data_IF_867961824013
#
_entry.id   IF_867961824013
#
_cell.length_a   1.000
_cell.length_b   1.000
_cell.length_c   1.000
_cell.angle_alpha   90.00
_cell.angle_beta   90.00
_cell.angle_gamma   90.00
#
_symmetry.space_group_name_H-M   'P 1'
#
loop_
_entity.id
_entity.type
_entity.pdbx_description
1 polymer ?
#
# COMPACT_ATOMS: atom_id res chain seq x y z
N UNK A 1 -34.44 -94.67 -7.55
CA UNK A 1 -34.78 -93.22 -7.66
C UNK A 1 -34.91 -92.62 -6.75
N UNK A 2 -35.61 -92.65 -5.81
CA UNK A 2 -36.05 -91.39 -4.54
C UNK A 2 -34.89 -91.07 -4.29
N UNK A 3 -33.47 -91.43 -4.20
CA UNK A 3 -32.28 -90.44 -4.05
C UNK A 3 -32.09 -89.43 -4.29
N UNK A 4 -32.43 -89.83 -5.92
CA UNK A 4 -32.05 -88.18 -6.83
C UNK A 4 -32.98 -87.04 -6.82
N UNK A 5 -34.35 -87.02 -6.33
CA UNK A 5 -35.28 -86.06 -6.03
C UNK A 5 -34.91 -85.08 -4.49
N UNK A 6 -34.77 -86.08 -3.90
CA UNK A 6 -34.28 -85.35 -2.40
C UNK A 6 -32.81 -84.25 -2.13
N UNK A 7 -32.14 -84.70 -3.00
CA UNK A 7 -31.06 -84.14 -3.08
C UNK A 7 -31.21 -82.57 -4.42
N UNK A 8 -31.91 -83.00 -5.19
CA UNK A 8 -32.54 -82.28 -6.12
C UNK A 8 -32.82 -80.64 -4.89
N UNK A 9 -33.94 -81.56 -4.28
CA UNK A 9 -34.65 -80.33 -3.46
C UNK A 9 -33.74 -79.63 -2.54
N UNK A 10 -32.95 -80.36 -2.26
CA UNK A 10 -31.81 -79.30 -0.94
C UNK A 10 -31.22 -78.96 -1.23
N UNK A 11 -30.47 -79.01 -2.89
CA UNK A 11 -29.96 -78.04 -3.78
C UNK A 11 -30.62 -77.26 -4.29
N UNK A 12 -32.37 -77.06 -4.53
CA UNK A 12 -32.83 -76.00 -4.65
C UNK A 12 -33.14 -75.18 -3.84
N UNK A 13 -33.23 -75.73 -2.26
CA UNK A 13 -33.48 -74.63 -1.09
C UNK A 13 -32.22 -74.07 -1.01
N UNK A 14 -31.27 -74.47 -1.06
CA UNK A 14 -29.71 -73.46 -0.56
C UNK A 14 -29.71 -72.90 -1.99
N UNK A 15 -30.13 -72.63 -2.88
CA UNK A 15 -29.72 -71.83 -3.76
C UNK A 15 -30.92 -70.53 -3.48
N UNK A 16 -32.27 -70.53 -3.52
CA UNK A 16 -32.95 -69.96 -3.00
C UNK A 16 -32.74 -68.84 -1.62
N UNK A 17 -32.16 -70.21 -0.51
CA UNK A 17 -31.57 -69.81 0.40
C UNK A 17 -30.56 -68.09 0.24
N UNK A 18 -29.38 -68.53 -0.57
CA UNK A 18 -28.12 -67.84 -0.95
C UNK A 18 -28.80 -66.51 -1.89
N UNK A 19 -29.77 -66.50 -2.81
CA UNK A 19 -30.63 -65.51 -3.44
C UNK A 19 -31.01 -64.38 -2.51
N UNK A 20 -31.76 -65.18 -1.58
CA UNK A 20 -32.11 -64.77 -1.17
C UNK A 20 -31.25 -63.14 -0.11
N UNK A 21 -30.06 -64.13 0.38
CA UNK A 21 -28.79 -63.39 1.45
C UNK A 21 -27.90 -62.59 0.56
N UNK A 22 -27.86 -62.79 -0.85
CA UNK A 22 -26.92 -61.83 -1.42
C UNK A 22 -28.23 -60.38 -2.27
N UNK A 23 -29.49 -60.98 -2.30
CA UNK A 23 -30.46 -59.57 -2.61
C UNK A 23 -30.53 -58.63 -1.50
N UNK A 24 -30.08 -59.40 0.28
CA UNK A 24 -30.27 -58.24 0.94
C UNK A 24 -29.11 -57.65 1.52
N UNK A 25 -27.99 -58.22 0.76
CA UNK A 25 -26.37 -57.72 0.76
C UNK A 25 -26.23 -56.90 -0.34
N UNK A 26 -27.20 -56.69 -1.48
CA UNK A 26 -26.95 -55.79 -2.06
C UNK A 26 -28.09 -54.65 -1.91
N UNK A 27 -28.94 -54.40 -1.06
CA UNK A 27 -29.77 -53.39 -0.86
C UNK A 27 -28.73 -52.63 0.12
N UNK A 28 -28.29 -53.44 1.00
CA UNK A 28 -27.59 -52.84 1.76
C UNK A 28 -26.26 -51.83 1.36
N UNK A 29 -25.40 -53.16 0.42
CA UNK A 29 -24.53 -52.19 -0.19
C UNK A 29 -24.90 -50.48 -0.83
N UNK A 30 -26.05 -51.15 -1.80
CA UNK A 30 -26.49 -49.50 -2.40
C UNK A 30 -27.33 -48.58 -1.91
N UNK A 31 -27.13 -49.24 0.18
CA UNK A 31 -28.04 -47.43 0.95
C UNK A 31 -26.59 -47.27 1.45
N UNK A 32 -25.80 -47.83 1.35
CA UNK A 32 -24.33 -47.39 1.67
C UNK A 32 -23.73 -46.49 0.65
N UNK A 33 -23.83 -46.64 -0.31
CA UNK A 33 -23.31 -45.72 -1.41
C UNK A 33 -24.46 -44.68 -1.61
N UNK A 34 -25.72 -44.48 -1.80
CA UNK A 34 -26.67 -43.79 -1.68
C UNK A 34 -25.81 -42.53 -0.37
N UNK A 35 -25.74 -43.26 0.45
CA UNK A 35 -25.38 -42.14 1.75
C UNK A 35 -24.17 -41.48 1.69
N UNK A 36 -23.22 -42.19 0.79
CA UNK A 36 -22.06 -41.52 0.67
C UNK A 36 -21.96 -40.85 -0.26
N UNK A 37 -22.91 -41.10 -1.40
CA UNK A 37 -23.10 -39.83 -2.51
C UNK A 37 -23.42 -38.68 -2.20
N UNK A 38 -24.16 -38.77 -1.18
CA UNK A 38 -24.94 -37.54 -0.49
C UNK A 38 -24.50 -36.79 -0.21
N UNK A 39 -23.68 -37.35 1.24
CA UNK A 39 -22.58 -37.29 2.09
C UNK A 39 -21.40 -35.74 1.02
N UNK A 40 -20.88 -36.77 0.16
CA UNK A 40 -19.55 -35.90 -0.92
C UNK A 40 -20.41 -35.14 -1.29
N UNK A 41 -21.63 -34.81 -1.94
CA UNK A 41 -22.12 -33.85 -2.79
C UNK A 41 -22.60 -32.66 -1.78
N UNK A 42 -22.82 -33.09 -0.60
CA UNK A 42 -22.66 -31.91 0.57
C UNK A 42 -21.47 -31.20 0.77
N UNK A 43 -20.52 -31.77 0.93
CA UNK A 43 -19.24 -31.62 1.06
C UNK A 43 -18.56 -30.40 0.13
N UNK A 44 -18.88 -31.26 -1.50
CA UNK A 44 -18.36 -30.44 -2.37
C UNK A 44 -19.64 -28.83 -2.58
N UNK A 45 -20.71 -29.24 -2.05
CA UNK A 45 -21.25 -27.92 -2.07
C UNK A 45 -20.71 -26.88 -1.28
N UNK A 46 -20.54 -27.20 -0.04
CA UNK A 46 -19.93 -26.44 1.08
C UNK A 46 -18.64 -26.00 0.44
N UNK A 47 -18.04 -26.83 -0.25
CA UNK A 47 -15.73 -25.95 -0.38
C UNK A 47 -16.15 -25.07 -1.82
N UNK A 48 -17.55 -25.37 -2.23
CA UNK A 48 -17.89 -24.49 -3.65
C UNK A 48 -18.24 -23.02 -3.30
N UNK A 49 -19.20 -22.81 -2.13
CA UNK A 49 -19.78 -21.89 -1.83
C UNK A 49 -18.38 -21.04 -0.69
N UNK A 50 -17.54 -21.52 0.16
CA UNK A 50 -16.22 -21.23 0.55
C UNK A 50 -15.41 -20.88 -0.13
N UNK A 51 -15.18 -20.86 -1.51
CA UNK A 51 -14.45 -20.64 -2.61
C UNK A 51 -14.63 -19.77 -3.35
N UNK A 52 -16.49 -19.31 -3.63
CA UNK A 52 -16.96 -18.42 -3.86
C UNK A 52 -16.44 -17.45 -3.48
N UNK A 53 -16.95 -17.30 -1.53
CA UNK A 53 -16.97 -16.39 -1.16
C UNK A 53 -15.31 -15.65 -0.79
N UNK A 54 -14.41 -16.71 -0.92
CA UNK A 54 -13.18 -16.43 -0.85
C UNK A 54 -12.76 -15.83 -2.29
N UNK A 55 -13.02 -16.06 -3.51
CA UNK A 55 -13.01 -15.35 -4.33
C UNK A 55 -13.53 -13.17 -4.72
N UNK A 56 -14.66 -13.77 -3.93
CA UNK A 56 -15.31 -12.06 -3.94
C UNK A 56 -14.29 -11.06 -3.23
N UNK A 57 -13.80 -12.09 -2.08
CA UNK A 57 -12.99 -11.02 -0.79
C UNK A 57 -11.87 -10.81 -1.33
N UNK A 58 -11.65 -11.75 -2.00
CA UNK A 58 -10.09 -11.44 -2.76
C UNK A 58 -10.02 -10.35 -3.67
N UNK A 59 -11.30 -10.01 -4.36
CA UNK A 59 -11.32 -8.81 -5.33
C UNK A 59 -11.70 -8.05 -4.76
N UNK A 60 -12.72 -8.05 -3.53
CA UNK A 60 -12.71 -6.68 -2.86
C UNK A 60 -11.30 -6.33 -2.11
N UNK A 61 -10.45 -7.17 -1.91
CA UNK A 61 -9.06 -6.36 -1.07
C UNK A 61 -8.07 -6.09 -2.17
N UNK A 62 -7.97 -6.78 -3.43
CA UNK A 62 -7.16 -6.58 -4.48
C UNK A 62 -8.01 -4.87 -5.08
N UNK A 63 -9.09 -4.37 -4.97
CA UNK A 63 -9.84 -3.23 -5.27
C UNK A 63 -9.22 -1.80 -3.96
N UNK A 64 -9.04 -2.50 -3.22
CA UNK A 64 -8.66 -1.51 -1.98
C UNK A 64 -6.95 -1.10 -1.89
N UNK A 65 -6.54 -2.21 -2.16
CA UNK A 65 -4.81 -2.19 -2.78
C UNK A 65 -4.48 -1.60 -3.86
N UNK A 66 -5.53 -0.97 -4.95
CA UNK A 66 -5.27 -0.40 -6.21
C UNK A 66 -5.61 0.57 -5.53
N UNK A 67 -6.81 0.92 -4.98
CA UNK A 67 -7.05 2.60 -4.23
C UNK A 67 -6.00 3.09 -3.31
N UNK A 68 -5.31 2.58 -2.72
CA UNK A 68 -4.21 2.90 -1.42
C UNK A 68 -2.77 2.60 -2.48
N UNK A 69 -2.75 1.79 -3.40
CA UNK A 69 -1.78 2.24 -4.02
C UNK A 69 -1.51 3.69 -4.92
N UNK A 70 -2.98 4.09 -5.59
CA UNK A 70 -3.28 5.32 -5.89
C UNK A 70 -3.01 6.35 -5.02
N UNK A 71 -3.67 6.61 -3.96
CA UNK A 71 -3.36 7.54 -3.02
C UNK A 71 -1.67 7.83 -2.68
N UNK A 72 -0.76 6.50 -2.40
CA UNK A 72 0.68 6.50 -1.87
C UNK A 72 1.31 7.20 -3.29
N UNK A 73 1.05 6.73 -4.39
CA UNK A 73 1.88 7.70 -5.86
C UNK A 73 1.32 8.55 -5.56
N UNK A 74 0.25 9.47 -5.30
CA UNK A 74 -0.53 10.72 -5.44
C UNK A 74 0.65 11.64 -4.23
N UNK A 75 0.71 10.77 -3.25
CA UNK A 75 1.57 11.08 -1.78
C UNK A 75 2.80 11.63 -2.57
N UNK A 76 2.92 10.47 -2.81
CA UNK A 76 4.80 10.65 -3.03
C UNK A 76 5.25 11.71 -4.24
N UNK A 77 4.34 11.92 -5.19
CA UNK A 77 4.69 12.95 -5.91
C UNK A 77 4.20 14.40 -5.46
N UNK A 78 3.36 14.41 -4.43
CA UNK A 78 3.01 15.99 -3.97
C UNK A 78 4.50 15.96 -3.05
N UNK A 79 4.93 14.99 -2.19
CA UNK A 79 6.06 15.05 -1.49
C UNK A 79 7.33 15.57 -1.74
N UNK A 80 7.92 14.70 -3.20
CA UNK A 80 8.60 14.71 -3.50
C UNK A 80 8.78 16.30 -4.70
N UNK A 81 7.31 16.88 -5.08
CA UNK A 81 7.61 18.41 -5.57
C UNK A 81 7.69 19.57 -4.23
N UNK A 82 7.24 18.86 -3.03
CA UNK A 82 7.53 19.97 -2.01
C UNK A 82 9.17 19.53 -1.63
N UNK A 83 9.98 18.62 -1.20
CA UNK A 83 10.50 18.52 -1.35
C UNK A 83 12.11 19.47 -2.19
N UNK A 84 11.24 19.31 -3.62
CA UNK A 84 12.09 20.12 -4.86
C UNK A 84 12.06 21.72 -4.73
N UNK A 85 11.20 21.77 -4.03
CA UNK A 85 10.39 23.41 -3.45
C UNK A 85 11.56 23.77 -2.61
N UNK A 86 11.43 23.15 -1.21
CA UNK A 86 12.27 23.71 -0.46
C UNK A 86 13.76 23.35 -0.65
N UNK A 87 14.27 22.09 -1.49
CA UNK A 87 15.98 22.52 -1.69
C UNK A 87 16.23 23.48 -2.68
N UNK A 88 15.21 23.90 -3.77
CA UNK A 88 15.37 25.24 -4.22
C UNK A 88 15.38 26.72 -3.36
N UNK A 89 14.77 27.01 -2.15
CA UNK A 89 14.20 27.67 -1.28
C UNK A 89 15.27 28.25 -0.46
N UNK A 90 15.96 26.93 0.11
CA UNK A 90 16.98 26.54 0.55
C UNK A 90 18.19 26.95 0.11
N UNK A 91 18.51 26.99 -1.37
CA UNK A 91 19.30 27.27 -2.57
C UNK A 91 19.61 28.93 -2.31
N UNK A 92 18.20 29.02 -2.05
CA UNK A 92 18.07 30.69 -2.79
C UNK A 92 18.17 31.74 -1.10
N UNK A 93 18.13 30.96 0.21
CA UNK A 93 18.33 31.65 1.50
C UNK A 93 19.82 31.38 1.55
N UNK A 94 20.84 30.02 1.17
CA UNK A 94 21.86 30.50 1.40
C UNK A 94 22.59 31.28 0.59
N UNK A 95 22.08 31.11 -0.67
CA UNK A 95 22.93 32.82 -1.74
C UNK A 95 22.06 33.89 -1.26
N UNK A 96 21.52 34.39 0.00
CA UNK A 96 20.31 35.74 0.06
C UNK A 96 21.63 36.51 1.54
N UNK A 97 22.14 37.43 0.77
CA UNK A 97 22.91 38.73 2.08
C UNK A 97 22.02 38.46 2.86
N UNK A 98 22.38 38.01 4.17
CA UNK A 98 21.90 38.58 5.48
C UNK A 98 22.36 39.79 6.05
N UNK A 99 21.93 40.74 6.24
CA UNK A 99 22.16 42.32 6.66
C UNK A 99 22.21 42.30 8.38
N UNK A 100 23.28 42.59 8.99
CA UNK A 100 23.23 42.32 10.33
C UNK A 100 21.64 43.54 11.29
N UNK A 101 21.64 43.48 12.25
CA UNK A 101 20.92 43.90 12.68
C UNK A 101 20.85 45.68 12.53
N UNK A 102 20.01 46.17 12.67
CA UNK A 102 20.08 48.13 12.01
C UNK A 102 20.37 48.42 10.61
N UNK A 103 21.16 47.42 9.71
CA UNK A 103 21.25 47.46 8.94
C UNK A 103 20.25 47.73 7.68
N UNK A 104 20.34 48.31 6.80
CA UNK A 104 19.11 48.52 5.87
C UNK A 104 19.72 47.50 4.59
N UNK A 105 18.60 47.02 3.75
CA UNK A 105 19.25 46.24 2.48
C UNK A 105 18.82 47.26 1.68
N UNK A 106 19.43 46.92 0.91
CA UNK A 106 19.01 47.50 -1.03
C UNK A 106 19.76 46.51 -2.05
N UNK A 107 18.81 46.07 -2.66
CA UNK A 107 19.13 44.98 -3.56
C UNK A 107 20.54 44.03 -2.59
N UNK A 108 21.66 43.95 -3.20
CA UNK A 108 22.53 42.73 -2.55
C UNK A 108 23.44 43.39 -1.70
N UNK A 109 23.27 44.29 -1.50
CA UNK A 109 24.18 45.56 -0.26
C UNK A 109 23.27 45.99 0.69
N UNK A 110 24.46 45.96 1.90
CA UNK A 110 23.95 46.51 3.53
C UNK A 110 24.83 48.00 3.53
N UNK A 111 23.81 48.93 4.31
CA UNK A 111 24.04 49.69 4.54
C UNK A 111 23.78 50.40 5.85
N UNK A 112 24.38 51.10 6.79
CA UNK A 112 24.52 51.72 7.63
C UNK A 112 24.77 53.22 7.32
N UNK A 113 23.72 53.91 8.01
CA UNK A 113 24.00 55.47 7.99
C UNK A 113 23.74 56.05 9.20
N UNK A 114 25.14 57.35 9.60
CA UNK A 114 25.25 57.87 10.57
C UNK A 114 24.67 59.02 10.17
N UNK A 115 23.93 59.80 11.02
CA UNK A 115 23.43 61.50 11.04
C UNK A 115 24.80 62.43 11.76
N UNK A 116 25.90 61.86 12.17
CA UNK A 116 26.98 62.58 12.63
C UNK A 116 27.59 63.16 11.82
N UNK A 117 28.43 64.13 11.78
CA UNK A 117 29.46 65.06 10.97
C UNK A 117 30.49 64.60 11.01
N UNK A 118 31.41 63.93 9.95
CA UNK A 118 32.82 63.87 10.59
C UNK A 118 32.86 63.91 9.02
N UNK A 119 34.96 64.07 9.18
CA UNK A 119 35.94 64.30 8.05
C UNK A 119 35.45 62.69 7.25
N UNK A 120 35.98 63.00 6.19
CA UNK A 120 36.21 61.80 5.12
C UNK A 120 37.11 60.54 5.53
N UNK A 121 37.93 61.05 6.57
CA UNK A 121 39.18 59.73 6.86
C UNK A 121 38.45 59.17 8.19
N UNK A 122 37.76 60.10 8.88
CA UNK A 122 37.46 59.71 10.15
C UNK A 122 35.76 58.91 9.71
N UNK A 123 35.12 59.10 8.64
CA UNK A 123 33.68 58.33 8.55
C UNK A 123 34.53 56.69 8.14
N UNK A 124 35.64 56.76 7.30
CA UNK A 124 36.04 55.68 6.70
C UNK A 124 36.58 54.71 7.36
N UNK A 125 37.30 54.97 8.28
CA UNK A 125 37.61 54.51 9.65
C UNK A 125 36.79 53.90 10.46
N UNK A 126 35.34 54.66 10.68
CA UNK A 126 33.94 53.97 11.38
C UNK A 126 33.87 53.03 10.33
N UNK A 127 34.00 53.14 8.93
CA UNK A 127 32.89 52.27 8.77
C UNK A 127 34.16 50.74 8.67
N UNK A 128 34.68 51.03 8.91
CA UNK A 128 36.27 49.39 8.56
C UNK A 128 36.06 49.23 10.01
N UNK A 129 35.99 49.96 11.37
CA UNK A 129 35.68 49.28 12.26
C UNK A 129 34.41 48.55 12.69
N UNK A 130 33.17 48.44 11.68
CA UNK A 130 32.27 47.74 11.75
C UNK A 130 32.30 46.58 10.58
N UNK A 131 33.67 46.61 9.95
CA UNK A 131 34.06 45.39 8.81
C UNK A 131 33.17 46.00 7.39
N UNK A 132 33.36 47.09 7.26
CA UNK A 132 32.31 47.30 5.61
C UNK A 132 33.36 48.51 5.53
N UNK A 133 33.31 49.38 3.79
CA UNK A 133 33.78 50.66 4.10
C UNK A 133 32.75 51.63 3.22
N UNK A 134 32.96 53.08 3.04
CA UNK A 134 32.25 53.74 2.52
C UNK A 134 31.39 54.02 1.61
N UNK A 135 30.42 54.09 1.14
CA UNK A 135 29.34 53.58 -0.11
C UNK A 135 30.03 54.37 -0.88
N UNK A 136 29.81 53.92 -2.19
CA UNK A 136 30.37 54.12 -3.71
C UNK A 136 28.54 54.22 -4.45
N UNK A 137 28.29 55.08 -3.92
CA UNK A 137 26.78 55.48 -5.31
C UNK A 137 26.61 55.43 -6.76
N UNK A 138 26.70 54.53 -7.36
CA UNK A 138 26.99 53.75 -8.74
C UNK A 138 25.89 54.00 -9.69
N UNK A 139 24.64 54.52 -8.83
CA UNK A 139 23.29 54.89 -9.75
C UNK A 139 22.08 55.88 -9.14
N UNK A 140 21.19 56.28 -10.06
CA UNK A 140 20.40 56.79 -9.13
C UNK A 140 19.50 56.54 -8.22
N UNK A 141 19.44 55.16 -8.20
CA UNK A 141 18.18 54.21 -7.59
C UNK A 141 18.86 54.01 -6.43
N UNK A 142 20.49 54.31 -6.48
CA UNK A 142 21.40 54.07 -4.33
C UNK A 142 21.50 55.45 -4.22
N UNK A 143 20.58 56.31 -5.07
CA UNK A 143 20.75 58.39 -4.19
C UNK A 143 19.46 58.23 -3.43
#
# INVERSE_FOLDING_TARGET
SAGAGERRKRKVNLSNMAAVGLGFLCVLLLAVIVVLCIKHTIEIHQIQNFNDNMTIERYRLLNSNDNVTKERNQLQSSYNALRFERDELQKRLNNSVFCPLEWMRFLSSCYLVYSSKNTWEQSRQKCRSEGADLVIINSREEQ
#
